data_IF_473221602702
#
_entry.id   IF_473221602702
#
_cell.length_a   1.000
_cell.length_b   1.000
_cell.length_c   1.000
_cell.angle_alpha   90.00
_cell.angle_beta   90.00
_cell.angle_gamma   90.00
#
_symmetry.space_group_name_H-M   'P 1'
#
loop_
_entity.id
_entity.type
_entity.pdbx_description
1 polymer ?
#
# COMPACT_ATOMS: atom_id res chain seq x y z
N UNK A 1 -12.88 -0.62 -33.22
CA UNK A 1 -12.51 -0.12 -32.19
C UNK A 1 -11.27 -0.96 -31.89
N UNK A 2 -11.71 -2.03 -31.65
CA UNK A 2 -10.99 -3.83 -31.91
C UNK A 2 -9.60 -3.94 -32.85
N UNK A 3 -10.74 -3.73 -33.80
CA UNK A 3 -9.12 -3.89 -35.22
C UNK A 3 -8.32 -2.49 -35.05
N UNK A 4 -8.01 -1.59 -34.39
CA UNK A 4 -7.01 -0.59 -34.60
C UNK A 4 -6.11 -0.98 -33.45
N UNK A 5 -6.52 -1.39 -32.16
CA UNK A 5 -5.68 -1.84 -31.59
C UNK A 5 -4.61 -3.25 -31.69
N UNK A 6 -5.59 -4.17 -32.61
CA UNK A 6 -4.81 -5.28 -33.15
C UNK A 6 -3.83 -4.78 -33.94
N UNK A 7 -4.01 -3.57 -34.73
CA UNK A 7 -3.57 -3.43 -36.23
C UNK A 7 -2.50 -2.60 -35.79
N UNK A 8 -2.13 -1.95 -34.19
CA UNK A 8 -1.39 -1.24 -33.81
C UNK A 8 0.03 -2.46 -33.05
N UNK A 9 -1.19 -3.31 -32.16
CA UNK A 9 -0.29 -4.31 -31.70
C UNK A 9 0.77 -4.91 -32.31
N UNK A 10 0.07 -5.19 -33.52
CA UNK A 10 1.09 -5.88 -34.94
C UNK A 10 1.86 -5.20 -35.41
N UNK A 11 1.64 -3.77 -35.68
CA UNK A 11 2.70 -2.84 -35.76
C UNK A 11 4.09 -2.99 -35.00
N UNK A 12 3.45 -2.74 -33.71
CA UNK A 12 4.80 -2.86 -32.62
C UNK A 12 5.83 -4.17 -32.78
N UNK A 13 4.89 -5.15 -33.08
CA UNK A 13 5.68 -6.44 -32.57
C UNK A 13 6.44 -6.65 -33.88
N UNK A 14 5.73 -6.24 -35.22
CA UNK A 14 6.62 -5.88 -36.11
C UNK A 14 7.81 -5.25 -36.52
N UNK A 15 7.79 -4.34 -35.36
CA UNK A 15 9.09 -3.12 -34.92
C UNK A 15 9.76 -3.99 -34.43
N UNK A 16 9.79 -4.45 -32.89
CA UNK A 16 10.07 -5.20 -32.40
C UNK A 16 11.06 -6.15 -32.85
N UNK A 17 10.66 -7.12 -34.43
CA UNK A 17 11.73 -8.16 -34.79
C UNK A 17 12.35 -7.97 -36.01
N UNK A 18 12.03 -5.95 -36.22
CA UNK A 18 12.91 -5.39 -37.52
C UNK A 18 13.62 -4.70 -36.33
N UNK A 19 14.28 -4.73 -35.07
CA UNK A 19 15.05 -4.04 -34.29
C UNK A 19 15.98 -5.16 -33.65
N UNK A 20 16.30 -6.57 -33.95
CA UNK A 20 16.62 -7.59 -33.14
C UNK A 20 18.39 -7.48 -33.75
N UNK A 21 18.44 -6.63 -34.53
CA UNK A 21 20.27 -7.02 -34.71
C UNK A 21 21.43 -5.57 -34.64
N UNK A 22 20.68 -4.91 -33.14
CA UNK A 22 21.67 -3.71 -32.92
C UNK A 22 21.51 -3.37 -31.46
N UNK A 23 22.15 -3.18 -30.45
CA UNK A 23 22.50 -2.81 -29.39
C UNK A 23 20.86 -2.93 -28.19
N UNK A 24 21.04 -4.25 -27.70
CA UNK A 24 20.01 -4.69 -27.49
C UNK A 24 19.39 -3.81 -25.82
N UNK A 25 19.94 -3.93 -25.40
CA UNK A 25 19.47 -3.19 -24.03
C UNK A 25 18.73 -1.83 -23.64
N UNK A 26 19.74 -1.08 -24.14
CA UNK A 26 18.98 0.31 -24.47
C UNK A 26 17.65 0.53 -25.08
N UNK A 27 17.18 -0.14 -26.13
CA UNK A 27 16.26 -0.27 -26.65
C UNK A 27 15.09 -1.43 -26.72
N UNK A 28 15.32 -2.26 -25.54
CA UNK A 28 14.67 -3.00 -24.70
C UNK A 28 13.93 -2.29 -23.54
N UNK A 29 14.58 -0.82 -22.68
CA UNK A 29 14.31 -0.26 -21.82
C UNK A 29 13.23 0.58 -22.24
N UNK A 30 13.80 1.38 -23.67
CA UNK A 30 12.86 2.47 -24.32
C UNK A 30 12.14 1.62 -24.51
N UNK A 31 11.45 0.82 -25.31
CA UNK A 31 10.42 -0.25 -25.86
C UNK A 31 9.58 -0.40 -24.75
N UNK A 32 10.36 -1.13 -23.39
CA UNK A 32 9.39 -1.16 -22.27
C UNK A 32 8.85 0.11 -21.57
N UNK A 33 9.12 0.99 -21.75
CA UNK A 33 9.03 2.67 -20.79
C UNK A 33 7.52 2.91 -22.26
N UNK A 34 7.96 2.68 -23.55
CA UNK A 34 7.11 3.04 -24.46
C UNK A 34 5.46 2.45 -24.35
N UNK A 35 5.94 0.74 -24.37
CA UNK A 35 4.95 -0.10 -24.45
C UNK A 35 3.99 0.35 -22.99
N UNK A 36 4.89 0.77 -21.67
CA UNK A 36 4.20 1.15 -20.22
C UNK A 36 3.57 2.48 -20.89
N UNK A 37 4.04 3.98 -21.26
CA UNK A 37 3.43 4.53 -21.46
C UNK A 37 2.66 4.76 -22.80
N UNK A 38 2.44 3.80 -23.94
CA UNK A 38 1.37 3.72 -24.43
C UNK A 38 0.27 2.85 -23.72
N UNK A 39 0.25 2.29 -22.87
CA UNK A 39 -0.87 1.24 -21.96
C UNK A 39 -0.98 2.24 -21.07
N UNK A 40 -0.21 3.16 -20.34
CA UNK A 40 -1.14 4.35 -19.72
C UNK A 40 -1.75 5.33 -20.34
N UNK A 41 -1.40 5.23 -21.84
CA UNK A 41 -2.79 6.46 -22.67
C UNK A 41 -4.05 5.79 -22.93
N UNK A 42 -3.90 4.22 -23.11
CA UNK A 42 -5.34 3.77 -23.79
C UNK A 42 -5.97 3.60 -21.91
N UNK A 43 -5.54 3.59 -20.75
CA UNK A 43 -5.93 3.49 -19.45
C UNK A 43 -7.13 4.93 -19.21
N UNK A 44 -6.42 5.98 -20.65
CA UNK A 44 -7.44 7.56 -19.98
C UNK A 44 -8.70 7.43 -20.75
N UNK A 45 -8.66 5.87 -21.58
CA UNK A 45 -10.18 5.63 -22.25
C UNK A 45 -11.02 4.55 -21.54
N UNK A 46 -10.21 4.32 -20.80
CA UNK A 46 -11.01 3.40 -19.64
C UNK A 46 -10.68 3.37 -18.48
N UNK A 47 -11.60 4.44 -17.62
CA UNK A 47 -11.56 4.19 -15.88
C UNK A 47 -11.23 3.38 -15.48
N UNK A 48 -12.24 1.95 -16.06
CA UNK A 48 -11.80 0.64 -15.30
C UNK A 48 -11.25 -0.36 -15.72
N UNK A 49 -9.88 0.06 -16.13
CA UNK A 49 -8.91 -1.07 -16.84
C UNK A 49 -8.18 -2.00 -16.10
N UNK A 50 -8.43 -1.49 -14.73
CA UNK A 50 -8.23 -2.32 -13.55
C UNK A 50 -8.97 -3.90 -13.09
N UNK A 51 -9.51 -4.04 -14.25
CA UNK A 51 -10.72 -5.04 -14.01
C UNK A 51 -10.87 -6.02 -15.47
N UNK A 52 -10.27 -5.45 -16.16
CA UNK A 52 -10.49 -6.02 -17.90
C UNK A 52 -9.85 -7.37 -18.19
N UNK A 53 -9.05 -8.05 -17.43
CA UNK A 53 -8.30 -9.07 -17.60
C UNK A 53 -9.63 -10.22 -17.30
N UNK A 54 -10.65 -11.40 -18.82
CA UNK A 54 -11.02 -12.33 -18.26
C UNK A 54 -10.71 -12.97 -16.32
N UNK A 55 -9.80 -13.00 -16.09
CA UNK A 55 -9.31 -13.88 -15.16
C UNK A 55 -10.15 -12.57 -13.26
N UNK A 56 -9.25 -11.63 -13.88
CA UNK A 56 -9.58 -10.28 -13.11
C UNK A 56 -11.36 -10.82 -12.58
N UNK A 57 -12.14 -10.17 -13.54
CA UNK A 57 -13.52 -10.40 -13.77
C UNK A 57 -14.01 -11.64 -13.33
N UNK A 58 -13.31 -12.90 -13.49
CA UNK A 58 -13.55 -13.96 -12.83
C UNK A 58 -13.61 -14.32 -11.40
N UNK A 59 -12.52 -13.43 -11.14
CA UNK A 59 -12.27 -13.71 -9.33
C UNK A 59 -13.18 -12.20 -9.01
N UNK A 60 -13.45 -11.17 -9.48
CA UNK A 60 -14.72 -10.34 -9.00
C UNK A 60 -15.74 -10.81 -8.73
N UNK A 61 -16.08 -11.56 -9.75
CA UNK A 61 -17.46 -12.58 -9.97
C UNK A 61 -17.73 -13.69 -8.96
N UNK A 62 -16.15 -14.07 -8.52
CA UNK A 62 -16.48 -15.00 -7.25
C UNK A 62 -16.48 -14.58 -5.57
N UNK A 63 -15.93 -13.38 -6.02
CA UNK A 63 -15.74 -12.22 -4.59
C UNK A 63 -17.12 -11.56 -4.31
N UNK A 64 -17.83 -11.16 -5.38
CA UNK A 64 -19.22 -10.75 -5.37
C UNK A 64 -20.21 -11.52 -4.89
N UNK A 65 -20.27 -12.91 -5.38
CA UNK A 65 -21.34 -14.03 -4.82
C UNK A 65 -20.57 -13.82 -3.68
N UNK A 66 -19.49 -14.61 -3.28
CA UNK A 66 -19.38 -15.01 -1.70
C UNK A 66 -19.86 -13.38 -0.57
N UNK A 67 -19.84 -12.01 -1.69
CA UNK A 67 -19.70 -10.96 -0.52
C UNK A 67 -21.56 -10.77 -0.53
N UNK A 68 -22.26 -10.73 -1.55
CA UNK A 68 -23.57 -11.17 -1.15
C UNK A 68 -24.62 -12.19 -0.28
N UNK A 69 -23.51 -13.46 -0.31
CA UNK A 69 -24.21 -14.58 0.57
C UNK A 69 -23.85 -13.87 2.36
N UNK A 70 -23.57 -12.61 2.47
CA UNK A 70 -22.79 -12.31 3.62
C UNK A 70 -23.92 -11.40 3.82
N UNK A 71 -24.15 -10.97 5.59
CA UNK A 71 -24.67 -9.95 5.77
C UNK A 71 -24.12 -8.49 5.56
N UNK A 72 -25.01 -7.79 5.05
CA UNK A 72 -24.78 -6.60 4.26
C UNK A 72 -24.44 -6.57 3.28
N UNK A 73 -24.13 -7.44 2.56
CA UNK A 73 -23.07 -8.03 1.44
C UNK A 73 -21.12 -7.86 1.24
N UNK A 74 -21.17 -7.68 2.92
CA UNK A 74 -19.78 -7.77 3.30
C UNK A 74 -19.06 -8.34 2.75
N UNK A 75 -17.14 -8.44 2.32
CA UNK A 75 -16.66 -9.27 2.33
C UNK A 75 -16.67 -10.30 3.19
N UNK A 76 -16.50 -10.34 4.52
CA UNK A 76 -16.09 -11.12 5.50
C UNK A 76 -17.78 -12.06 5.91
N UNK A 77 -17.63 -13.07 6.17
CA UNK A 77 -19.03 -13.54 7.03
C UNK A 77 -18.85 -13.18 9.04
N UNK A 78 -20.25 -13.99 9.35
CA UNK A 78 -20.56 -14.01 10.03
C UNK A 78 -19.38 -15.11 11.56
N UNK A 79 -19.30 -14.47 12.31
CA UNK A 79 -18.10 -15.13 13.37
C UNK A 79 -18.85 -15.21 14.35
N UNK A 80 -19.02 -16.26 15.20
CA UNK A 80 -19.86 -16.23 16.55
C UNK A 80 -18.66 -16.72 17.45
N UNK A 81 -18.42 -16.07 18.76
CA UNK A 81 -17.33 -16.56 19.76
C UNK A 81 -16.39 -15.60 19.92
N UNK A 82 -16.30 -14.58 19.34
CA UNK A 82 -15.31 -13.66 19.19
C UNK A 82 -15.68 -12.91 20.39
N UNK A 83 -14.28 -13.02 21.11
CA UNK A 83 -13.80 -11.72 21.99
C UNK A 83 -13.81 -10.43 21.84
N UNK A 84 -14.48 -10.11 22.09
CA UNK A 84 -14.41 -8.68 21.41
C UNK A 84 -14.35 -7.56 23.02
N UNK A 85 -13.75 -6.64 22.93
CA UNK A 85 -13.27 -5.49 23.97
C UNK A 85 -12.99 -3.72 23.07
N UNK A 86 -14.59 -3.16 23.85
CA UNK A 86 -13.99 -1.85 23.03
C UNK A 86 -13.15 -0.38 24.07
N UNK A 87 -12.94 0.49 23.44
CA UNK A 87 -12.12 1.45 24.27
C UNK A 87 -12.86 2.85 23.92
N UNK A 88 -12.88 3.70 25.12
CA UNK A 88 -12.95 4.92 24.81
C UNK A 88 -11.77 5.65 25.12
N UNK A 89 -11.39 6.98 24.17
CA UNK A 89 -10.44 7.61 24.12
C UNK A 89 -9.32 7.17 23.88
N UNK A 90 -8.14 7.37 23.60
CA UNK A 90 -6.43 6.88 23.39
C UNK A 90 -5.73 5.92 24.59
N UNK A 91 -6.07 6.80 25.55
CA UNK A 91 -5.64 6.06 26.66
C UNK A 91 -5.15 4.50 27.09
N UNK A 92 -6.67 3.59 26.88
CA UNK A 92 -6.22 2.51 27.61
C UNK A 92 -6.71 1.58 25.71
N UNK A 93 -6.17 2.32 24.73
CA UNK A 93 -6.46 1.39 23.66
C UNK A 93 -5.23 1.51 23.44
N UNK A 94 -4.29 2.76 23.40
CA UNK A 94 -2.49 2.81 23.19
C UNK A 94 -1.91 1.75 23.96
N UNK A 95 -2.54 1.56 25.17
CA UNK A 95 -1.83 0.70 26.56
C UNK A 95 -1.86 -1.13 25.70
N UNK A 96 -3.19 -1.06 25.34
CA UNK A 96 -3.78 -2.29 24.59
C UNK A 96 -2.52 -2.84 23.40
N UNK A 97 -2.25 -1.71 22.27
CA UNK A 97 -1.90 -1.76 21.33
C UNK A 97 -0.40 -2.48 21.68
N UNK A 98 -0.07 -1.05 22.97
CA UNK A 98 1.35 -1.39 22.90
C UNK A 98 1.98 -3.15 23.72
N UNK A 99 1.22 -3.45 24.36
CA UNK A 99 1.22 -5.05 24.91
C UNK A 99 0.45 -5.89 23.17
N UNK A 100 -0.34 -5.66 22.65
CA UNK A 100 0.02 -6.47 21.60
C UNK A 100 0.98 -6.35 20.55
N UNK A 101 1.58 -5.11 20.25
CA UNK A 101 2.86 -5.10 19.64
C UNK A 101 3.85 -5.94 20.41
N UNK A 102 4.23 -5.76 21.32
CA UNK A 102 5.18 -6.71 22.61
C UNK A 102 5.15 -8.11 22.36
N UNK A 103 4.04 -8.77 22.17
CA UNK A 103 3.47 -10.28 22.66
C UNK A 103 4.11 -10.57 21.03
N UNK A 104 4.00 -9.89 19.72
CA UNK A 104 3.79 -10.20 18.52
C UNK A 104 5.00 -11.04 17.76
N UNK A 105 4.76 -12.04 17.60
CA UNK A 105 5.65 -13.42 16.88
C UNK A 105 6.80 -13.06 15.96
N UNK A 106 5.34 -13.06 14.62
CA UNK A 106 5.70 -13.38 13.63
C UNK A 106 5.45 -12.31 12.40
N UNK A 107 4.46 -11.53 12.46
CA UNK A 107 4.05 -10.22 11.35
C UNK A 107 3.08 -9.56 12.13
N UNK A 108 3.56 -8.19 11.96
CA UNK A 108 2.71 -6.82 12.17
C UNK A 108 2.20 -6.06 10.83
N UNK A 109 0.51 -6.01 10.72
CA UNK A 109 0.19 -4.84 10.00
C UNK A 109 0.04 -3.74 10.63
N UNK A 110 0.54 -2.82 10.02
CA UNK A 110 -0.27 -1.27 10.34
C UNK A 110 -0.87 -0.84 9.11
N UNK A 111 -1.81 -0.28 8.92
CA UNK A 111 -2.42 0.97 8.52
C UNK A 111 -3.31 2.33 8.57
N UNK A 112 -2.66 2.98 8.44
CA UNK A 112 -3.14 4.29 9.28
C UNK A 112 -2.84 5.66 7.92
N UNK A 113 -3.61 6.60 8.16
CA UNK A 113 -3.97 7.88 7.53
C UNK A 113 -2.75 9.07 7.93
N UNK A 114 -2.25 8.91 9.41
CA UNK A 114 -1.47 9.90 10.00
C UNK A 114 -0.73 9.05 11.09
N UNK A 115 0.66 8.75 10.98
CA UNK A 115 1.19 7.62 11.79
C UNK A 115 2.50 8.77 12.16
N UNK A 116 2.30 8.72 13.52
CA UNK A 116 3.68 9.68 13.88
C UNK A 116 4.82 8.57 14.40
N UNK A 117 5.83 8.13 14.06
CA UNK A 117 6.82 7.01 14.44
C UNK A 117 7.34 7.62 16.31
N UNK A 118 7.15 8.64 16.32
CA UNK A 118 7.71 9.43 17.73
C UNK A 118 6.62 9.12 18.89
N UNK A 119 5.48 8.48 18.77
CA UNK A 119 4.16 8.50 19.28
C UNK A 119 4.48 7.58 20.35
N UNK A 120 4.29 8.01 21.83
CA UNK A 120 4.46 7.38 23.02
C UNK A 120 2.47 6.79 23.65
N UNK A 121 3.13 5.30 23.47
CA UNK A 121 1.67 4.32 23.73
C UNK A 121 1.27 3.99 24.95
N UNK A 122 2.49 4.74 25.63
CA UNK A 122 2.09 4.55 27.62
C UNK A 122 2.47 5.77 27.58
N UNK A 123 1.55 6.95 28.79
CA UNK A 123 1.92 7.96 29.55
C UNK A 123 2.11 7.79 30.81
N UNK A 124 3.10 8.94 31.26
CA UNK A 124 3.72 9.77 30.98
C UNK A 124 4.83 9.40 30.59
N UNK A 125 5.35 10.14 29.26
CA UNK A 125 6.36 9.82 28.57
C UNK A 125 7.97 9.47 29.27
N UNK A 126 8.12 10.62 30.62
CA UNK A 126 8.99 10.70 31.05
C UNK A 126 9.31 8.72 31.75
N UNK A 127 8.74 8.24 31.96
CA UNK A 127 8.84 7.05 32.49
C UNK A 127 8.78 5.72 31.61
N UNK A 128 8.15 5.76 30.69
CA UNK A 128 7.71 5.00 28.85
C UNK A 128 8.67 5.46 27.70
N UNK A 129 9.57 5.67 28.12
CA UNK A 129 10.46 6.27 27.01
C UNK A 129 10.42 4.70 25.64
N UNK A 130 10.74 3.76 26.54
CA UNK A 130 10.57 2.82 26.00
C UNK A 130 9.44 2.33 25.13
N UNK A 131 8.29 3.05 25.13
CA UNK A 131 7.12 2.56 24.46
C UNK A 131 6.75 3.39 23.49
N UNK A 132 7.89 4.20 23.19
CA UNK A 132 7.63 5.04 21.63
C UNK A 132 7.70 4.38 20.62
N UNK A 133 6.25 4.23 19.77
CA UNK A 133 6.08 3.32 19.08
C UNK A 133 7.63 2.89 17.83
N UNK A 134 7.91 3.92 17.31
CA UNK A 134 9.53 3.46 16.56
C UNK A 134 10.47 2.60 17.74
N UNK A 135 10.39 2.58 19.04
CA UNK A 135 11.37 1.71 19.46
C UNK A 135 10.88 0.26 19.78
N UNK A 136 9.31 -0.04 20.05
CA UNK A 136 8.93 -0.72 20.20
C UNK A 136 8.83 -1.70 18.58
N UNK A 137 8.60 -0.96 17.56
CA UNK A 137 8.84 -1.58 16.16
C UNK A 137 10.19 -2.05 15.72
N UNK A 138 10.91 -1.30 16.07
CA UNK A 138 12.91 -2.00 16.04
C UNK A 138 12.84 -2.93 17.42
N UNK A 139 12.61 -2.67 18.03
CA UNK A 139 12.38 -4.20 18.85
C UNK A 139 12.31 -5.23 18.27
N UNK A 140 11.04 -5.00 18.04
CA UNK A 140 9.97 -6.62 17.03
C UNK A 140 10.87 -6.80 16.11
N UNK A 141 11.79 -6.21 15.07
CA UNK A 141 11.97 -6.47 13.84
C UNK A 141 13.63 -6.77 14.14
N UNK A 142 14.31 -6.37 15.04
CA UNK A 142 15.32 -6.93 15.78
C UNK A 142 15.04 -8.54 16.32
N UNK A 143 14.15 -8.73 17.19
CA UNK A 143 13.57 -9.79 16.99
C UNK A 143 12.89 -11.35 15.99
N UNK A 144 13.19 -10.53 14.80
CA UNK A 144 12.84 -11.06 13.51
C UNK A 144 11.16 -11.20 13.09
N UNK A 145 10.34 -10.45 13.50
CA UNK A 145 8.94 -10.20 13.16
C UNK A 145 9.02 -9.28 12.02
N UNK A 146 8.10 -9.63 11.41
CA UNK A 146 7.83 -8.85 9.90
C UNK A 146 6.90 -7.60 10.49
N UNK A 147 6.85 -6.46 9.79
CA UNK A 147 6.15 -5.38 10.07
C UNK A 147 6.19 -4.71 8.55
N UNK A 148 5.01 -4.42 8.15
CA UNK A 148 4.44 -3.93 6.94
C UNK A 148 3.36 -2.54 7.50
N UNK A 149 3.59 -1.55 7.21
CA UNK A 149 3.43 -0.51 7.19
C UNK A 149 2.90 -0.20 5.91
N UNK A 150 1.28 0.88 5.67
CA UNK A 150 0.19 1.53 4.59
C UNK A 150 0.21 3.06 5.72
N UNK A 151 0.71 4.03 4.63
CA UNK A 151 0.01 5.34 4.76
C UNK A 151 -0.19 5.60 3.99
N UNK A 152 -1.37 6.70 4.76
CA UNK A 152 -1.73 8.11 3.35
C UNK A 152 -0.96 8.52 2.76
N UNK A 153 -0.76 8.42 1.58
CA UNK A 153 0.43 9.58 1.04
C UNK A 153 -0.42 10.51 0.30
N UNK A 154 -0.32 11.82 1.14
CA UNK A 154 -0.57 13.25 1.20
C UNK A 154 -0.57 13.89 0.07
N UNK A 155 -1.43 14.56 -0.68
CA UNK A 155 -1.05 15.74 -1.44
C UNK A 155 0.00 16.82 -0.81
N UNK A 156 1.01 16.89 -0.62
CA UNK A 156 2.15 17.53 -0.13
C UNK A 156 1.91 19.42 -0.04
N UNK A 157 0.60 19.73 -0.47
CA UNK A 157 0.16 21.34 -0.66
C UNK A 157 -1.02 21.30 -0.07
N UNK A 158 -1.92 20.05 0.04
CA UNK A 158 -2.99 20.17 1.25
C UNK A 158 -3.00 19.57 2.62
N UNK A 159 -1.91 18.38 3.16
CA UNK A 159 -2.27 18.29 4.37
C UNK A 159 -0.70 17.94 4.62
N UNK A 160 -0.23 17.90 6.13
CA UNK A 160 0.71 18.19 7.35
C UNK A 160 1.55 16.77 6.88
N UNK A 161 0.66 15.73 6.93
CA UNK A 161 0.36 14.27 7.61
C UNK A 161 2.28 14.33 7.39
N UNK A 162 2.93 14.42 6.88
CA UNK A 162 4.39 14.25 6.69
C UNK A 162 4.68 12.57 5.88
N UNK A 163 4.08 11.81 5.74
CA UNK A 163 4.22 10.33 5.23
C UNK A 163 5.57 10.41 5.03
N UNK A 164 6.10 11.05 3.99
CA UNK A 164 7.60 10.65 3.67
C UNK A 164 8.32 11.08 5.25
N UNK A 165 8.15 11.67 6.05
CA UNK A 165 8.86 11.31 7.54
C UNK A 165 8.53 10.67 8.07
N UNK A 166 7.44 10.08 8.14
CA UNK A 166 6.88 8.68 8.71
C UNK A 166 7.84 7.23 7.93
N UNK A 167 8.01 7.41 6.56
CA UNK A 167 8.49 6.30 5.71
C UNK A 167 9.63 6.46 5.90
N UNK A 168 10.65 7.57 6.08
CA UNK A 168 12.28 7.54 6.12
C UNK A 168 12.61 7.14 7.40
N UNK A 169 11.80 7.78 8.69
CA UNK A 169 12.05 7.15 9.82
C UNK A 169 12.22 5.72 10.80
N UNK A 170 10.82 5.07 9.77
CA UNK A 170 10.38 3.75 10.04
C UNK A 170 11.40 2.95 9.08
N UNK A 171 11.83 3.01 7.90
CA UNK A 171 12.79 2.20 7.27
C UNK A 171 14.47 2.13 7.57
N UNK A 172 14.63 3.45 8.17
CA UNK A 172 15.98 3.76 8.78
C UNK A 172 16.14 3.46 10.36
N UNK A 173 15.22 2.62 11.07
CA UNK A 173 15.13 2.09 12.57
C UNK A 173 16.37 0.85 12.32
N UNK A 174 16.51 -0.07 11.13
CA UNK A 174 17.50 -1.12 11.41
C UNK A 174 18.36 -0.80 10.38
N UNK A 175 19.51 0.02 10.02
CA UNK A 175 20.16 0.32 9.28
C UNK A 175 20.83 -1.10 8.43
N UNK A 176 21.62 -1.25 7.60
CA UNK A 176 22.13 -2.18 7.05
C UNK A 176 23.21 -3.10 7.73
N UNK A 177 23.02 -4.68 8.02
CA UNK A 177 23.88 -5.17 9.19
C UNK A 177 23.66 -4.92 10.48
N UNK A 178 22.83 -4.35 10.81
CA UNK A 178 22.16 -4.73 12.00
C UNK A 178 20.92 -5.91 12.30
N UNK A 179 20.38 -6.16 13.42
CA UNK A 179 19.36 -7.04 13.78
C UNK A 179 18.07 -6.81 13.02
N UNK A 180 17.34 -7.28 12.34
CA UNK A 180 16.33 -6.58 12.13
C UNK A 180 15.74 -5.71 10.66
N UNK A 181 17.34 -6.14 9.59
CA UNK A 181 17.78 -5.53 8.45
C UNK A 181 16.51 -5.71 7.11
N UNK A 182 15.41 -4.99 6.82
CA UNK A 182 14.74 -5.32 5.76
C UNK A 182 13.25 -6.02 6.43
N UNK A 183 13.11 -6.26 7.65
CA UNK A 183 12.32 -6.27 8.19
C UNK A 183 10.61 -5.76 8.23
N UNK A 184 11.43 -4.02 8.57
CA UNK A 184 10.17 -2.72 8.47
C UNK A 184 10.08 -2.69 7.11
N UNK A 185 8.84 -2.76 6.06
CA UNK A 185 8.82 -2.53 4.89
C UNK A 185 7.54 -1.54 5.19
N UNK A 186 8.14 -0.21 4.31
CA UNK A 186 6.38 0.95 4.50
C UNK A 186 6.11 1.21 3.00
N UNK A 187 4.91 0.96 2.60
CA UNK A 187 4.22 1.42 1.69
C UNK A 187 3.45 2.78 1.68
N UNK A 188 3.59 4.04 0.68
CA UNK A 188 2.68 5.39 0.83
C UNK A 188 1.97 5.42 -0.26
N UNK A 189 0.81 5.57 0.29
CA UNK A 189 -0.74 5.23 -1.32
C UNK A 189 -1.48 6.37 -0.75
N UNK A 190 -2.06 6.81 -1.76
CA UNK A 190 -2.32 6.52 -3.37
C UNK A 190 -0.87 7.41 -3.84
N UNK A 191 -0.55 7.16 -5.26
CA UNK A 191 0.51 8.48 -5.52
C UNK A 191 -0.26 9.31 -6.91
N UNK A 192 -0.18 10.61 -6.27
CA UNK A 192 -1.28 11.53 -6.84
C UNK A 192 -0.44 12.68 -7.64
N UNK A 193 1.11 11.86 -8.14
CA UNK A 193 1.50 12.82 -9.03
C UNK A 193 1.02 12.57 -10.26
N UNK A 194 0.52 13.54 -10.74
CA UNK A 194 -0.38 13.54 -12.07
C UNK A 194 0.50 13.35 -13.12
N UNK A 195 1.47 13.72 -13.51
CA UNK A 195 2.77 13.67 -14.45
C UNK A 195 3.45 12.16 -14.64
N UNK A 196 3.43 11.83 -13.71
CA UNK A 196 4.21 10.18 -13.40
C UNK A 196 2.95 8.90 -14.08
N UNK A 197 2.03 9.15 -13.42
CA UNK A 197 0.31 8.80 -13.23
C UNK A 197 -0.25 9.19 -14.34
N UNK A 198 -0.30 9.53 -15.66
CA UNK A 198 -0.86 10.02 -16.89
C UNK A 198 -2.06 8.65 -16.70
N UNK A 199 -2.94 8.21 -15.57
CA UNK A 199 -3.92 6.92 -16.21
C UNK A 199 -4.23 6.45 -15.27
N UNK A 200 -3.73 6.59 -13.56
CA UNK A 200 -4.39 6.25 -12.46
C UNK A 200 -4.43 7.33 -11.08
N UNK A 201 -5.58 8.31 -11.59
CA UNK A 201 -6.16 9.13 -10.75
C UNK A 201 -6.99 8.59 -9.50
N UNK A 202 -6.08 8.04 -8.57
CA UNK A 202 -7.37 8.13 -7.41
C UNK A 202 -7.34 9.56 -6.60
N UNK A 203 -8.27 10.20 -7.14
CA UNK A 203 -9.43 11.44 -6.75
C UNK A 203 -9.78 10.91 -5.64
N UNK A 204 -8.77 12.13 -4.70
CA UNK A 204 -9.76 12.38 -3.00
C UNK A 204 -10.23 10.73 -2.15
N UNK A 205 -10.26 9.60 -2.23
CA UNK A 205 -10.32 8.47 -1.74
C UNK A 205 -9.16 8.47 -0.48
N UNK A 206 -9.28 8.46 0.56
CA UNK A 206 -8.22 8.49 1.99
C UNK A 206 -8.71 7.09 2.87
N UNK A 207 -7.71 6.53 3.29
CA UNK A 207 -8.10 5.91 4.46
C UNK A 207 -8.62 6.61 6.03
N UNK A 208 -10.07 6.71 5.37
CA UNK A 208 -11.05 7.87 6.57
C UNK A 208 -11.76 8.47 5.87
N UNK A 209 -13.01 8.32 6.26
CA UNK A 209 -14.07 8.93 6.32
C UNK A 209 -14.53 10.14 5.14
N UNK A 210 -15.64 10.06 4.40
CA UNK A 210 -16.31 10.88 3.92
C UNK A 210 -16.76 11.94 4.76
N UNK A 211 -16.62 13.15 3.91
CA UNK A 211 -16.96 14.05 4.65
C UNK A 211 -18.61 14.32 3.85
N UNK A 212 -19.43 14.42 4.59
CA UNK A 212 -20.83 15.15 3.60
C UNK A 212 -20.74 16.14 4.25
#
# INVERSE_FOLDING_TARGET
>A
MKKFKERFEQGIDQLEGSFKDTHIHDVKAEATHLKAKVGKFFNIINPNHRHDEEHEQATDRKRSEIADSHRFKSFAPIHDGNRVKWYVDGKDYMWAVSEALEKATETIYIADWWLSPELFLRRPPVEHQEWRLDQVLKRRAEAGVKIYIIVYKEVNQALTCNSAHTKHALRNLCPEGTPGYGNIRVMRHPDHNVFENAADMTLYWVCGHEIH
#
